data_IF_636369685074
#
_entry.id   IF_636369685074
#
_cell.length_a   1.000
_cell.length_b   1.000
_cell.length_c   1.000
_cell.angle_alpha   90.00
_cell.angle_beta   90.00
_cell.angle_gamma   90.00
#
_symmetry.space_group_name_H-M   'P 1'
#
loop_
_entity.id
_entity.type
_entity.pdbx_description
1 polymer ?
#
# COMPACT_ATOMS: atom_id res chain seq x y z
N UNK A 1 2.98 -12.53 12.28
CA UNK A 1 3.05 -11.65 10.74
C UNK A 1 3.04 -10.52 11.18
N UNK A 2 3.96 -9.80 10.76
CA UNK A 2 4.18 -8.29 10.72
C UNK A 2 2.76 -7.53 10.15
N UNK A 3 2.26 -6.67 10.72
CA UNK A 3 1.18 -5.42 10.17
C UNK A 3 2.32 -4.33 9.71
N UNK A 4 2.04 -4.01 8.47
CA UNK A 4 2.96 -2.54 8.29
C UNK A 4 1.95 -2.08 7.33
N UNK A 5 1.75 -0.60 8.21
CA UNK A 5 1.51 0.57 7.95
C UNK A 5 2.00 1.35 7.28
N UNK A 6 2.17 1.66 5.85
CA UNK A 6 2.97 2.79 4.92
C UNK A 6 1.61 4.08 4.86
N UNK A 7 2.58 5.16 5.27
CA UNK A 7 1.68 6.06 4.68
C UNK A 7 2.82 6.92 3.29
N UNK A 8 2.43 7.77 2.72
CA UNK A 8 3.00 8.25 1.08
C UNK A 8 2.11 9.50 1.24
N UNK A 9 3.28 10.58 0.84
CA UNK A 9 3.22 11.76 0.49
C UNK A 9 3.30 12.64 -1.01
N UNK A 10 2.54 13.27 -1.52
CA UNK A 10 2.89 13.67 -2.81
C UNK A 10 3.86 14.65 -2.41
N UNK A 11 5.32 14.67 -3.78
CA UNK A 11 5.93 15.48 -3.49
C UNK A 11 5.29 16.79 -4.71
N UNK A 12 4.34 16.35 -5.32
CA UNK A 12 3.83 17.33 -6.03
C UNK A 12 2.75 18.29 -5.25
N UNK A 13 1.93 17.83 -4.54
CA UNK A 13 0.96 18.13 -3.60
C UNK A 13 1.23 17.82 -2.23
N UNK A 14 1.66 18.55 -1.44
CA UNK A 14 1.52 18.00 -0.03
C UNK A 14 1.01 17.46 0.93
N UNK A 15 -0.46 18.50 0.37
CA UNK A 15 -1.71 17.85 0.90
C UNK A 15 -2.31 16.69 0.51
N UNK A 16 -1.81 16.00 -0.17
CA UNK A 16 -2.19 14.68 -0.34
C UNK A 16 -1.38 13.61 0.27
N UNK A 17 -1.91 12.67 0.86
CA UNK A 17 -1.42 11.49 1.71
C UNK A 17 -2.40 10.65 1.45
N UNK A 18 -1.56 9.31 1.65
CA UNK A 18 -2.16 8.08 1.04
C UNK A 18 -1.40 6.98 2.13
N UNK A 19 -2.77 6.09 2.53
CA UNK A 19 -1.79 5.13 3.50
C UNK A 19 -2.38 3.52 3.08
N UNK A 20 -1.79 2.69 3.49
CA UNK A 20 -2.26 1.36 3.44
C UNK A 20 -1.65 0.17 4.86
N UNK A 21 -2.56 -0.52 5.05
CA UNK A 21 -2.18 -1.76 5.96
C UNK A 21 -2.25 -2.74 5.61
N UNK A 22 -0.76 -3.90 5.64
CA UNK A 22 -0.89 -4.80 5.01
C UNK A 22 -0.01 -5.84 5.91
N UNK A 23 -0.65 -7.09 5.98
CA UNK A 23 0.32 -8.14 6.50
C UNK A 23 0.98 -8.93 5.32
N UNK A 24 2.24 -9.32 5.89
CA UNK A 24 3.37 -9.64 5.01
C UNK A 24 3.91 -10.83 5.95
N UNK A 25 4.20 -11.61 4.61
CA UNK A 25 5.00 -13.10 5.67
C UNK A 25 5.34 -13.49 4.18
N UNK A 26 6.70 -13.60 4.59
CA UNK A 26 7.87 -14.32 3.38
C UNK A 26 7.07 -16.09 3.51
N UNK A 27 7.45 -16.46 1.97
CA UNK A 27 7.09 -17.93 2.08
C UNK A 27 8.24 -18.33 1.51
N UNK A 28 8.37 -19.91 1.49
CA UNK A 28 9.88 -20.65 1.11
C UNK A 28 9.61 -20.75 0.02
N UNK A 29 8.53 -21.24 -0.93
CA UNK A 29 8.03 -20.62 -2.11
C UNK A 29 8.16 -19.84 -3.09
N UNK A 30 7.91 -19.73 -4.56
CA UNK A 30 8.34 -18.63 -5.32
C UNK A 30 7.00 -17.81 -5.54
N UNK A 31 5.84 -18.10 -4.94
CA UNK A 31 4.68 -17.85 -4.96
C UNK A 31 3.98 -16.64 -4.57
N UNK A 32 3.42 -16.17 -5.19
CA UNK A 32 2.88 -14.34 -4.57
C UNK A 32 1.37 -15.18 -4.41
N UNK A 33 0.96 -14.92 -3.03
CA UNK A 33 -0.48 -15.03 -2.75
C UNK A 33 -1.19 -13.52 -2.15
N UNK A 34 -2.01 -12.81 -3.12
CA UNK A 34 -2.94 -11.38 -2.62
C UNK A 34 -4.14 -11.92 -2.09
N UNK A 35 -4.54 -11.24 -1.02
CA UNK A 35 -5.52 -11.23 -0.54
C UNK A 35 -5.98 -9.61 -0.64
N UNK A 36 -6.48 -8.97 -1.65
CA UNK A 36 -7.34 -7.91 -1.26
C UNK A 36 -8.67 -8.00 -1.80
N UNK A 37 -9.56 -7.58 -0.54
CA UNK A 37 -10.78 -6.85 -0.85
C UNK A 37 -10.70 -5.45 -0.52
N UNK A 38 -10.48 -4.52 -1.54
CA UNK A 38 -10.41 -3.05 -1.50
C UNK A 38 -11.40 -2.66 -0.56
N UNK A 39 -12.79 -3.06 -0.93
CA UNK A 39 -14.02 -1.95 -0.36
C UNK A 39 -13.84 -2.44 0.89
N UNK A 40 -14.18 -3.94 1.49
CA UNK A 40 -13.53 -4.09 2.44
C UNK A 40 -12.33 -3.45 3.84
N UNK A 41 -10.94 -3.53 2.67
CA UNK A 41 -9.91 -2.36 3.41
C UNK A 41 -10.49 -0.82 3.41
N UNK A 42 -11.19 -0.39 2.43
CA UNK A 42 -11.88 1.07 2.39
C UNK A 42 -12.58 1.19 3.72
N UNK A 43 -13.50 0.29 4.05
CA UNK A 43 -14.26 0.00 5.18
C UNK A 43 -14.06 0.20 6.45
N UNK A 44 -12.84 -0.41 6.70
CA UNK A 44 -11.68 -0.13 8.45
C UNK A 44 -11.35 1.45 8.48
N UNK A 45 -11.52 2.21 7.24
CA UNK A 45 -11.16 3.71 7.50
C UNK A 45 -12.01 4.46 7.10
N UNK A 46 -13.46 4.39 7.25
CA UNK A 46 -14.64 5.12 6.69
C UNK A 46 -14.43 6.71 7.17
N UNK A 47 -13.40 7.24 7.91
CA UNK A 47 -13.33 8.38 7.67
C UNK A 47 -12.50 9.47 6.42
N UNK A 48 -11.62 8.19 6.27
CA UNK A 48 -10.87 8.62 4.96
C UNK A 48 -11.14 8.72 3.82
N UNK A 49 -12.76 8.68 3.55
CA UNK A 49 -13.20 8.34 2.54
C UNK A 49 -15.01 8.41 2.68
N UNK A 50 -15.41 9.59 2.32
CA UNK A 50 -16.57 9.88 3.11
C UNK A 50 -17.61 8.52 2.29
N UNK A 51 -17.34 8.45 0.84
CA UNK A 51 -18.26 8.08 0.16
C UNK A 51 -17.95 6.46 -0.26
N UNK A 52 -18.42 5.61 -0.67
CA UNK A 52 -18.18 4.40 -0.96
C UNK A 52 -17.34 4.22 -2.54
N UNK A 53 -16.24 3.53 -2.74
CA UNK A 53 -15.68 3.21 -4.43
C UNK A 53 -16.82 2.77 -5.34
N UNK A 54 -16.78 3.42 -6.61
CA UNK A 54 -17.40 2.04 -7.53
C UNK A 54 -16.67 1.23 -7.88
N UNK A 55 -17.72 0.38 -8.27
CA UNK A 55 -17.00 -0.90 -8.53
C UNK A 55 -15.61 -0.41 -9.38
N UNK A 56 -15.88 0.17 -10.51
CA UNK A 56 -14.71 0.20 -11.73
C UNK A 56 -13.43 1.09 -10.67
N UNK A 57 -13.49 2.32 -9.78
CA UNK A 57 -12.83 2.65 -9.03
C UNK A 57 -11.96 1.58 -8.11
N UNK A 58 -13.06 0.58 -7.14
CA UNK A 58 -12.36 -0.40 -6.36
C UNK A 58 -11.25 -1.35 -7.47
N UNK A 59 -11.72 -1.42 -8.37
CA UNK A 59 -10.71 -2.38 -9.72
C UNK A 59 -9.77 -1.96 -9.95
N UNK A 60 -9.30 -0.57 -10.15
CA UNK A 60 -8.52 0.63 -10.22
C UNK A 60 -7.38 0.24 -9.53
N UNK A 61 -7.77 0.81 -8.06
CA UNK A 61 -7.02 0.64 -6.77
C UNK A 61 -6.38 -0.63 -6.62
N UNK A 62 -7.09 -1.93 -6.82
CA UNK A 62 -6.62 -3.31 -6.58
C UNK A 62 -5.99 -3.35 -7.88
N UNK A 63 -6.22 -3.12 -8.56
CA UNK A 63 -4.80 -3.29 -10.15
C UNK A 63 -3.40 -2.39 -9.80
N UNK A 64 -3.39 -1.26 -8.39
CA UNK A 64 -2.18 -0.44 -8.69
C UNK A 64 -1.80 -0.97 -7.33
N UNK A 65 -2.57 -1.48 -6.65
CA UNK A 65 -1.57 -2.32 -5.35
C UNK A 65 -1.03 -3.51 -5.81
N UNK A 66 -1.76 -4.49 -6.39
CA UNK A 66 -1.17 -5.56 -7.32
C UNK A 66 -0.01 -5.27 -8.24
N UNK A 67 0.18 -4.00 -9.16
CA UNK A 67 1.37 -3.85 -9.71
C UNK A 67 2.19 -3.39 -8.64
N UNK A 68 2.05 -2.65 -7.33
CA UNK A 68 2.89 -2.12 -6.11
C UNK A 68 3.25 -3.66 -6.00
N UNK A 69 2.72 -4.88 -5.74
CA UNK A 69 3.68 -6.09 -5.09
C UNK A 69 4.31 -6.94 -6.06
N UNK A 70 3.88 -6.29 -7.52
CA UNK A 70 4.97 -7.45 -8.44
C UNK A 70 5.63 -6.19 -8.44
N UNK A 71 6.34 -5.41 -8.34
CA UNK A 71 7.30 -4.57 -8.13
C UNK A 71 8.18 -5.10 -7.29
N UNK A 72 8.03 -5.04 -5.63
CA UNK A 72 8.16 -5.41 -4.69
C UNK A 72 8.71 -6.86 -4.62
N UNK A 73 7.85 -8.11 -5.78
CA UNK A 73 8.97 -9.01 -6.09
C UNK A 73 10.12 -8.90 -6.53
N UNK A 74 9.97 -8.25 -7.04
CA UNK A 74 11.53 -7.72 -8.61
C UNK A 74 12.42 -7.23 -7.72
N UNK A 75 12.23 -6.43 -6.28
CA UNK A 75 12.82 -5.95 -5.42
C UNK A 75 13.97 -7.44 -4.60
N UNK A 76 13.04 -7.82 -4.79
CA UNK A 76 12.86 -8.89 -3.27
C UNK A 76 13.93 -10.24 -4.30
N UNK A 77 13.80 -10.59 -5.22
CA UNK A 77 14.94 -11.66 -5.79
C UNK A 77 13.88 -12.68 -5.86
N UNK A 78 12.90 -12.56 -6.19
CA UNK A 78 11.88 -13.72 -6.15
C UNK A 78 11.48 -14.59 -5.63
N UNK A 79 11.46 -14.10 -4.02
CA UNK A 79 11.03 -14.57 -2.91
C UNK A 79 9.87 -15.08 -3.04
N UNK A 80 8.93 -15.86 -2.60
CA UNK A 80 7.93 -15.79 -2.45
C UNK A 80 6.65 -15.34 -1.34
N UNK A 81 6.01 -14.62 -0.97
CA UNK A 81 5.33 -14.09 -0.22
C UNK A 81 3.58 -14.25 -0.26
N UNK A 82 3.15 -14.23 0.91
CA UNK A 82 1.28 -13.59 0.87
C UNK A 82 1.79 -12.84 1.85
N UNK A 83 0.40 -12.06 0.88
CA UNK A 83 -0.05 -10.08 1.40
C UNK A 83 -1.56 -10.07 1.76
N UNK A 84 -1.67 -9.74 2.62
CA UNK A 84 -3.28 -9.39 3.24
C UNK A 84 -3.47 -7.56 2.99
N UNK A 85 -4.57 -6.93 2.69
CA UNK A 85 -4.41 -6.08 2.60
C UNK A 85 -5.57 -5.55 3.33
N UNK A 86 -5.04 -5.19 4.64
CA UNK A 86 -6.07 -4.89 5.84
C UNK A 86 -7.08 -3.57 5.65
N UNK A 87 -5.83 -2.84 5.48
CA UNK A 87 -6.56 -1.25 5.53
C UNK A 87 -6.15 -0.37 4.49
N UNK A 88 -7.01 0.36 4.00
CA UNK A 88 -6.58 1.68 2.61
C UNK A 88 -7.34 3.53 3.33
N UNK A 89 -6.23 4.22 3.49
CA UNK A 89 -7.14 5.64 3.52
C UNK A 89 -5.97 6.39 2.75
N UNK A 90 -6.19 7.53 2.74
CA UNK A 90 -6.00 8.94 2.26
C UNK A 90 -6.54 10.08 2.59
N UNK A 91 -5.79 11.17 1.97
CA UNK A 91 -6.31 12.82 2.73
C UNK A 91 -6.08 13.64 1.33
N UNK A 92 -6.88 14.58 0.71
CA UNK A 92 -6.20 15.86 -0.34
C UNK A 92 -6.79 17.17 0.82
N UNK A 93 -6.21 17.86 1.39
CA UNK A 93 -6.61 18.89 2.19
C UNK A 93 -8.04 18.58 3.17
N UNK A 94 -9.04 19.52 2.42
CA UNK A 94 -10.14 19.22 3.14
C UNK A 94 -11.27 17.93 2.29
N UNK A 95 -10.77 17.18 1.21
CA UNK A 95 -11.81 16.70 0.53
C UNK A 95 -11.27 15.14 0.60
N UNK A 96 -12.57 14.17 1.23
CA UNK A 96 -12.55 12.68 1.59
C UNK A 96 -13.17 11.88 0.66
N UNK A 97 -12.61 12.47 -0.70
CA UNK A 97 -13.10 11.18 -1.85
C UNK A 97 -11.64 10.73 -2.40
N UNK A 98 -12.06 8.89 -2.81
CA UNK A 98 -10.39 8.36 -3.44
C UNK A 98 -10.22 9.02 -5.01
N UNK A 99 -11.26 9.57 -5.57
CA UNK A 99 -10.94 9.81 -6.80
C UNK A 99 -10.18 11.34 -7.08
N UNK A 100 -9.84 11.93 -5.59
CA UNK A 100 -8.95 12.91 -5.73
C UNK A 100 -7.68 12.57 -5.19
N UNK A 101 -7.56 11.30 -5.09
CA UNK A 101 -5.81 10.66 -5.15
C UNK A 101 -5.61 10.11 -5.97
N UNK A 102 -4.62 10.27 -6.54
CA UNK A 102 -3.78 9.46 -7.75
C UNK A 102 -3.82 7.80 -6.88
N UNK A 103 -4.39 7.14 -7.78
CA UNK A 103 -4.07 5.35 -7.56
C UNK A 103 -2.80 5.04 -7.79
N UNK A 104 -1.51 5.28 -8.02
CA UNK A 104 -0.19 5.64 -8.07
C UNK A 104 0.17 5.48 -6.84
N UNK A 105 -0.61 6.09 -5.69
CA UNK A 105 -0.12 6.25 -4.87
C UNK A 105 -0.14 5.10 -3.60
N UNK A 106 -1.11 4.13 -3.88
CA UNK A 106 -1.35 3.26 -3.40
C UNK A 106 -0.38 1.80 -3.94
N UNK A 107 -0.31 1.56 -5.49
CA UNK A 107 0.84 1.02 -6.02
C UNK A 107 2.36 1.26 -5.22
N UNK A 108 2.61 2.52 -4.99
CA UNK A 108 4.28 2.96 -4.15
C UNK A 108 4.15 2.61 -2.67
N UNK A 109 2.87 2.70 -1.73
CA UNK A 109 2.34 2.46 -0.57
C UNK A 109 3.04 0.31 -0.42
N UNK A 110 1.98 0.04 -1.19
CA UNK A 110 2.13 -1.27 -0.95
C UNK A 110 3.03 -1.96 -1.62
N UNK A 111 4.33 -1.46 -2.74
CA UNK A 111 5.79 -1.75 -3.04
C UNK A 111 6.37 -1.47 -1.54
N UNK A 112 6.59 -0.31 -0.91
CA UNK A 112 7.14 -0.33 0.44
C UNK A 112 6.56 -1.11 1.76
N UNK A 113 5.14 -1.09 1.67
CA UNK A 113 4.63 -2.07 2.80
C UNK A 113 5.49 -3.39 2.52
N UNK A 114 5.25 -4.29 1.30
CA UNK A 114 5.83 -5.50 0.92
C UNK A 114 7.57 -5.81 1.07
N UNK A 115 8.07 -4.46 0.55
CA UNK A 115 9.77 -4.30 1.02
C UNK A 115 9.80 -4.39 2.44
N UNK A 116 9.24 -3.97 3.32
CA UNK A 116 9.51 -3.45 5.23
C UNK A 116 8.79 -5.14 5.14
N UNK A 117 7.83 -5.45 5.03
CA UNK A 117 7.57 -6.90 5.76
C UNK A 117 8.22 -8.01 5.51
N UNK A 118 9.06 -8.06 4.12
CA UNK A 118 10.04 -8.83 4.22
C UNK A 118 11.58 -8.87 4.79
N UNK A 119 11.41 -7.51 5.51
CA UNK A 119 13.27 -6.67 6.27
C UNK A 119 14.22 -6.67 5.12
N UNK A 120 13.56 -5.95 3.93
CA UNK A 120 14.76 -5.38 2.81
C UNK A 120 14.89 -4.20 3.36
N UNK A 121 16.57 -3.85 3.41
CA UNK A 121 17.10 -2.81 4.51
C UNK A 121 16.73 -1.57 3.79
N UNK A 122 16.85 -1.51 2.16
CA UNK A 122 17.39 -0.17 1.28
C UNK A 122 15.46 0.53 1.17
N UNK A 123 15.05 0.61 1.95
CA UNK A 123 13.39 1.20 2.02
C UNK A 123 13.80 2.78 2.11
N UNK A 124 14.91 3.59 2.53
CA UNK A 124 15.33 5.06 2.92
C UNK A 124 15.97 5.40 1.06
N UNK A 125 16.03 4.69 -0.18
CA UNK A 125 15.99 5.42 -1.22
C UNK A 125 14.70 4.76 -2.04
N UNK A 126 14.03 6.89 -2.20
CA UNK A 126 12.70 6.81 -2.50
C UNK A 126 12.74 5.73 -3.70
N UNK A 127 11.17 5.37 -3.35
CA UNK A 127 11.04 4.18 -4.39
C UNK A 127 11.33 4.30 -5.89
N UNK A 128 11.99 3.36 -6.59
CA UNK A 128 12.95 3.90 -7.75
C UNK A 128 12.08 3.88 -8.87
N UNK A 129 11.38 4.95 -9.12
CA UNK A 129 10.46 5.17 -10.32
C UNK A 129 10.29 6.74 -9.50
N UNK A 130 9.84 7.60 -10.99
CA UNK A 130 9.87 9.28 -10.80
C UNK A 130 8.40 9.43 -10.37
N UNK A 131 7.20 8.58 -9.46
CA UNK A 131 5.75 8.84 -9.10
C UNK A 131 5.70 9.96 -8.31
N UNK A 132 6.36 10.89 -8.14
CA UNK A 132 6.35 12.13 -7.36
C UNK A 132 5.38 11.67 -6.08
N UNK A 133 5.43 10.18 -5.45
CA UNK A 133 5.43 10.12 -3.81
C UNK A 133 6.35 9.43 -3.25
N UNK A 134 6.75 10.36 -1.94
CA UNK A 134 7.52 10.03 -1.17
C UNK A 134 6.83 9.19 0.43
N UNK A 135 7.75 7.98 0.83
CA UNK A 135 7.35 7.97 1.97
C UNK A 135 7.30 8.74 3.44
N UNK A 136 6.18 8.85 3.76
CA UNK A 136 6.16 9.88 4.68
C UNK A 136 6.22 9.14 6.08
N UNK A 137 5.46 7.72 6.53
CA UNK A 137 5.98 7.02 8.05
C UNK A 137 5.24 5.84 7.22
N UNK A 138 6.01 4.86 8.50
CA UNK A 138 6.33 3.64 8.43
C UNK A 138 5.61 3.27 10.48
N UNK A 139 4.53 2.27 9.85
CA UNK A 139 4.66 2.00 11.56
C UNK A 139 4.56 0.44 11.02
N UNK A 140 4.99 -0.44 12.13
CA UNK A 140 5.28 -1.86 11.85
C UNK A 140 5.03 -2.77 13.43
N UNK A 141 4.33 -3.30 13.65
CA UNK A 141 3.50 -3.86 14.42
C UNK A 141 3.54 -5.42 14.36
N UNK A 142 4.77 -5.84 15.54
CA UNK A 142 4.57 -7.45 15.27
C UNK A 142 3.74 -7.82 16.18
N UNK A 143 2.68 -8.54 15.59
CA UNK A 143 1.64 -9.69 16.78
C UNK A 143 2.48 -10.85 17.46
N UNK A 144 2.47 -10.76 18.25
CA UNK A 144 3.27 -11.78 19.53
C UNK A 144 2.20 -13.02 18.94
N UNK A 145 2.99 -14.04 19.36
CA UNK A 145 2.48 -15.43 18.73
C UNK A 145 1.22 -15.63 19.65
#
# INVERSE_FOLDING_TARGET
>A
MPLVTIRVRSAAAPDQLAWLTMRVSRREDHHIHFQAEVATALAKDAVSFLAPLTPAQAQVVKSEITGGILMARKQAGKVGFVVELLSLGGSVGDERTVSALPSVAFAVAATLAVVQGLGIEDLRTAPRGGFQWKLDAVEVVEEEP
#
